data_IF_580226380387
#
_entry.id   IF_580226380387
#
_cell.length_a   1.000
_cell.length_b   1.000
_cell.length_c   1.000
_cell.angle_alpha   90.00
_cell.angle_beta   90.00
_cell.angle_gamma   90.00
#
_symmetry.space_group_name_H-M   'P 1'
#
loop_
_entity.id
_entity.type
_entity.pdbx_description
1 polymer ?
#
# COMPACT_ATOMS: atom_id res chain seq x y z
N UNK A 1 10.51 19.43 -36.52
CA UNK A 1 9.16 18.83 -35.80
C UNK A 1 9.43 17.31 -35.73
N UNK A 2 10.36 16.80 -34.95
CA UNK A 2 9.20 15.97 -33.70
C UNK A 2 10.28 15.80 -32.82
N UNK A 3 10.04 16.17 -31.44
CA UNK A 3 10.39 16.43 -30.32
C UNK A 3 9.45 16.40 -28.99
N UNK A 4 8.27 15.52 -29.35
CA UNK A 4 7.32 15.78 -28.20
C UNK A 4 6.77 14.61 -27.88
N UNK A 5 7.54 13.84 -26.84
CA UNK A 5 6.76 12.64 -26.08
C UNK A 5 7.40 11.57 -25.38
N UNK A 6 8.61 12.08 -25.31
CA UNK A 6 9.44 10.97 -24.08
C UNK A 6 9.76 11.68 -22.78
N UNK A 7 9.45 12.73 -22.23
CA UNK A 7 9.79 13.42 -21.30
C UNK A 7 9.17 13.60 -20.39
N UNK A 8 8.28 12.35 -19.81
CA UNK A 8 7.37 12.36 -18.47
C UNK A 8 7.79 10.76 -18.38
N UNK A 9 8.38 10.67 -17.60
CA UNK A 9 8.75 9.17 -16.50
C UNK A 9 7.56 8.80 -15.99
N UNK A 10 6.29 8.93 -16.32
CA UNK A 10 5.17 9.19 -15.57
C UNK A 10 4.18 7.78 -15.56
N UNK A 11 5.25 6.69 -15.71
CA UNK A 11 4.13 5.52 -15.15
C UNK A 11 4.28 5.23 -13.55
N UNK A 12 3.37 6.05 -13.26
CA UNK A 12 3.09 5.87 -11.81
C UNK A 12 2.06 4.75 -11.45
N UNK A 13 2.89 3.66 -11.29
CA UNK A 13 2.01 2.59 -10.91
C UNK A 13 0.64 2.46 -10.03
N UNK A 14 -0.06 1.65 -10.23
CA UNK A 14 -1.50 1.78 -9.12
C UNK A 14 -1.44 2.72 -8.02
N UNK A 15 -1.87 3.55 -7.71
CA UNK A 15 -2.06 4.01 -6.86
C UNK A 15 -2.66 3.48 -5.83
N UNK A 16 -1.70 3.39 -4.71
CA UNK A 16 -2.04 2.70 -3.41
C UNK A 16 -3.21 2.63 -2.75
N UNK A 17 -4.03 2.65 -2.15
CA UNK A 17 -5.12 2.92 -1.35
C UNK A 17 -5.00 2.93 -0.17
N UNK A 18 -4.88 4.41 0.35
CA UNK A 18 -4.24 5.29 1.43
C UNK A 18 -5.10 4.95 2.50
N UNK A 19 -6.58 4.45 2.45
CA UNK A 19 -7.16 4.22 3.63
C UNK A 19 -7.04 2.95 4.02
N UNK A 20 -6.87 1.98 3.25
CA UNK A 20 -6.76 0.55 3.30
C UNK A 20 -4.96 0.54 4.08
N UNK A 21 -4.06 1.27 3.52
CA UNK A 21 -2.69 1.47 4.17
C UNK A 21 -3.04 2.14 5.29
N UNK A 22 -3.62 3.06 5.84
CA UNK A 22 -4.10 3.31 6.80
C UNK A 22 -4.74 2.75 8.45
N UNK A 23 -5.64 2.33 8.07
CA UNK A 23 -6.45 0.96 8.45
C UNK A 23 -5.27 -0.29 8.96
N UNK A 24 -4.50 -0.95 7.82
CA UNK A 24 -3.83 -1.26 7.86
C UNK A 24 -2.61 -1.35 9.30
N UNK A 25 -1.95 0.21 9.00
CA UNK A 25 -1.28 0.26 9.91
C UNK A 25 -1.86 1.05 11.09
N UNK A 26 -3.32 0.91 11.71
CA UNK A 26 -3.30 0.80 12.93
C UNK A 26 -4.18 0.03 13.34
N UNK A 27 -4.13 -1.36 12.55
CA UNK A 27 -4.74 -2.35 13.38
C UNK A 27 -3.37 -3.31 13.13
N UNK A 28 -2.28 -2.86 12.94
CA UNK A 28 -1.09 -3.37 13.48
C UNK A 28 -0.26 -3.03 14.27
N UNK A 29 -0.06 -1.42 13.84
CA UNK A 29 0.84 -0.58 15.31
C UNK A 29 0.51 -0.49 16.43
N UNK A 30 -1.28 0.03 16.00
CA UNK A 30 -2.15 0.59 17.06
C UNK A 30 -2.89 -0.45 18.14
N UNK A 31 -3.05 -1.28 17.65
CA UNK A 31 -3.88 -2.55 18.29
C UNK A 31 -3.40 -4.07 18.22
N UNK A 32 -2.08 -4.31 17.69
CA UNK A 32 -1.44 -5.69 17.97
C UNK A 32 -1.42 -6.46 17.04
N UNK A 33 -3.01 -6.54 16.20
CA UNK A 33 -3.58 -7.43 15.61
C UNK A 33 -2.53 -8.38 15.14
N UNK A 34 -2.72 -9.58 14.82
CA UNK A 34 -2.44 -10.53 13.84
C UNK A 34 -2.40 -10.06 12.46
N UNK A 35 -2.03 -10.92 11.05
CA UNK A 35 -1.55 -10.47 9.82
C UNK A 35 -2.97 -10.84 9.53
N UNK A 36 -3.53 -12.22 10.02
CA UNK A 36 -4.50 -12.70 9.37
C UNK A 36 -5.90 -11.68 9.74
N UNK A 37 -6.45 -11.33 10.66
CA UNK A 37 -7.15 -10.70 11.11
C UNK A 37 -7.08 -9.10 10.39
N UNK A 38 -5.80 -8.69 10.26
CA UNK A 38 -5.57 -7.51 9.48
C UNK A 38 -6.42 -7.95 8.28
N UNK A 39 -6.18 -8.74 7.43
CA UNK A 39 -6.22 -8.99 6.23
C UNK A 39 -7.84 -9.26 5.68
N UNK A 40 -8.72 -9.54 6.95
CA UNK A 40 -9.78 -9.93 7.23
C UNK A 40 -10.58 -8.58 7.25
N UNK A 41 -10.02 -7.63 8.14
CA UNK A 41 -10.46 -6.69 8.10
C UNK A 41 -10.76 -5.45 7.26
N UNK A 42 -8.85 -5.33 6.92
CA UNK A 42 -9.11 -4.31 5.66
C UNK A 42 -8.70 -5.00 4.40
N UNK A 43 -9.90 -5.87 3.96
CA UNK A 43 -10.03 -6.63 2.53
C UNK A 43 -8.92 -6.75 1.83
N UNK A 44 -7.61 -6.99 2.19
CA UNK A 44 -6.18 -7.08 1.60
C UNK A 44 -5.91 -8.22 1.65
N UNK A 45 -4.90 -8.90 0.35
CA UNK A 45 -3.99 -9.60 0.67
C UNK A 45 -3.20 -9.70 2.05
N UNK A 46 -2.40 -10.86 2.32
CA UNK A 46 -1.32 -10.90 3.66
C UNK A 46 -0.36 -10.16 2.82
N UNK A 47 0.31 -10.30 1.84
CA UNK A 47 1.46 -9.91 1.08
C UNK A 47 1.18 -7.97 0.91
N UNK A 48 -0.01 -7.23 1.31
CA UNK A 48 -0.30 -6.12 1.30
C UNK A 48 -0.06 -5.68 2.25
N UNK A 49 -0.33 -6.45 3.52
CA UNK A 49 -0.34 -5.91 4.98
C UNK A 49 1.13 -6.42 5.72
N UNK A 50 2.18 -7.26 4.97
CA UNK A 50 3.55 -6.87 5.16
C UNK A 50 4.17 -5.91 4.25
N UNK A 51 4.22 -5.64 3.05
CA UNK A 51 4.25 -4.60 2.70
C UNK A 51 4.27 -3.30 2.99
N UNK A 52 2.97 -2.85 3.48
CA UNK A 52 2.79 -1.37 4.00
C UNK A 52 3.52 -1.76 5.15
N UNK A 53 3.73 -2.62 6.32
CA UNK A 53 4.59 -2.83 7.73
C UNK A 53 5.78 -2.40 7.35
N UNK A 54 6.09 -3.25 6.08
CA UNK A 54 7.30 -2.88 5.82
C UNK A 54 8.26 -1.90 5.10
N UNK A 55 7.40 -0.92 4.61
CA UNK A 55 7.40 0.34 4.17
C UNK A 55 8.26 0.77 4.59
N UNK A 56 7.67 1.12 6.10
CA UNK A 56 8.37 2.20 6.92
C UNK A 56 9.61 2.20 7.59
N UNK A 57 10.21 1.63 7.26
CA UNK A 57 11.46 1.71 7.40
C UNK A 57 12.44 2.00 6.48
#
# INVERSE_FOLDING_TARGET
DMEEGKAEGRYWGRVADAQKHELIRTLRLTHGKSLRETTRQAGVSKMTVIRVCNAKM
#
